data_IF_460315373049
#
_entry.id   IF_460315373049
#
_cell.length_a   1.000
_cell.length_b   1.000
_cell.length_c   1.000
_cell.angle_alpha   90.00
_cell.angle_beta   90.00
_cell.angle_gamma   90.00
#
_symmetry.space_group_name_H-M   'P 1'
#
loop_
_entity.id
_entity.type
_entity.pdbx_description
1 polymer ?
#
# COMPACT_ATOMS: atom_id res chain seq x y z
N UNK A 1 -17.39 22.80 11.36
CA UNK A 1 -16.49 21.83 10.14
C UNK A 1 -14.62 22.04 10.34
N UNK A 2 -13.53 21.48 9.91
CA UNK A 2 -12.82 21.61 10.03
C UNK A 2 -12.18 23.01 8.66
N UNK A 3 -11.15 23.62 9.31
CA UNK A 3 -11.08 25.37 8.36
C UNK A 3 -10.65 24.75 7.32
N UNK A 4 -9.98 23.56 7.01
CA UNK A 4 -9.54 22.94 5.46
C UNK A 4 -10.17 22.67 5.04
N UNK A 5 -11.71 22.63 5.09
CA UNK A 5 -12.56 22.08 4.18
C UNK A 5 -13.09 23.31 2.95
N UNK A 6 -12.88 24.60 3.44
CA UNK A 6 -13.32 25.98 2.85
C UNK A 6 -11.79 26.78 2.33
N UNK A 7 -10.83 25.97 2.80
CA UNK A 7 -9.34 26.45 1.91
C UNK A 7 -9.23 25.07 0.78
N UNK A 8 -9.53 23.71 0.73
CA UNK A 8 -9.39 22.76 -0.33
C UNK A 8 -10.38 23.07 -1.51
N UNK A 9 -11.93 23.73 -1.26
CA UNK A 9 -12.63 23.90 -1.92
C UNK A 9 -12.19 25.46 -2.99
N UNK A 10 -11.78 26.31 -2.19
CA UNK A 10 -11.06 27.52 -3.02
C UNK A 10 -10.03 27.10 -3.66
N UNK A 11 -9.34 25.95 -3.34
CA UNK A 11 -8.56 25.29 -4.42
C UNK A 11 -9.26 24.27 -5.36
N UNK A 12 -10.02 24.26 -5.52
CA UNK A 12 -10.60 23.56 -6.65
C UNK A 12 -10.79 22.21 -5.94
N UNK A 13 -10.41 21.67 -5.21
CA UNK A 13 -10.92 20.60 -4.38
C UNK A 13 -12.26 19.93 -4.08
N UNK A 14 -12.56 19.01 -5.41
CA UNK A 14 -14.01 18.67 -4.92
C UNK A 14 -14.34 17.52 -4.05
N UNK A 15 -13.32 16.59 -3.90
CA UNK A 15 -13.27 15.19 -2.80
C UNK A 15 -12.27 14.79 -2.59
N UNK A 16 -12.18 14.19 -1.34
CA UNK A 16 -10.58 13.80 -0.28
C UNK A 16 -10.84 12.92 0.09
N UNK A 17 -10.21 11.80 0.73
CA UNK A 17 -9.99 10.94 1.40
C UNK A 17 -9.60 11.05 2.71
N UNK A 18 -10.43 11.10 3.83
CA UNK A 18 -9.90 11.12 5.10
C UNK A 18 -9.46 9.88 5.60
N UNK A 19 -8.37 9.69 6.32
CA UNK A 19 -8.12 8.62 6.73
C UNK A 19 -7.68 9.15 8.39
N UNK A 20 -7.48 8.06 9.23
CA UNK A 20 -6.95 7.68 10.61
C UNK A 20 -5.43 8.16 10.42
N UNK A 21 -4.99 8.81 11.37
CA UNK A 21 -3.46 8.89 11.63
C UNK A 21 -2.74 7.69 11.07
N UNK A 22 -1.79 8.18 10.49
CA UNK A 22 -0.57 7.23 9.52
C UNK A 22 0.40 6.12 11.51
N UNK A 23 0.30 6.35 13.00
CA UNK A 23 0.89 5.79 13.38
C UNK A 23 0.49 3.89 14.20
N UNK A 24 -0.69 4.01 13.84
CA UNK A 24 -1.17 2.60 14.10
C UNK A 24 -1.19 1.08 13.32
N UNK A 25 -0.91 0.22 13.99
CA UNK A 25 -0.72 -1.12 12.63
C UNK A 25 -2.22 -1.25 11.92
N UNK A 26 -3.30 -1.25 12.68
CA UNK A 26 -4.93 -0.91 12.15
C UNK A 26 -5.25 0.54 12.55
N UNK A 27 -5.32 1.45 12.06
CA UNK A 27 -5.49 2.87 12.31
C UNK A 27 -7.37 2.88 12.62
N UNK A 28 -7.98 1.98 11.77
CA UNK A 28 -9.59 2.25 11.79
C UNK A 28 -10.09 2.58 10.05
N UNK A 29 -11.40 2.66 10.10
CA UNK A 29 -11.91 2.98 8.68
C UNK A 29 -11.77 4.48 8.63
N UNK A 30 -11.31 4.53 7.02
CA UNK A 30 -11.20 5.43 5.71
C UNK A 30 -12.35 6.27 5.20
N UNK A 31 -12.83 7.04 4.64
CA UNK A 31 -14.05 7.31 4.03
C UNK A 31 -13.70 8.42 3.55
N UNK A 32 -14.18 7.77 1.68
CA UNK A 32 -13.99 9.27 1.01
C UNK A 32 -15.06 10.04 1.16
N UNK A 33 -14.87 11.82 0.85
CA UNK A 33 -16.03 12.26 1.30
C UNK A 33 -16.12 13.02 0.29
N UNK A 34 -17.37 13.96 -0.20
CA UNK A 34 -17.35 15.32 -0.97
C UNK A 34 -16.66 16.18 -0.05
N UNK A 35 -16.53 17.49 -1.12
CA UNK A 35 -16.13 18.82 0.45
C UNK A 35 -16.90 19.45 0.02
N UNK A 36 -18.77 19.24 0.22
CA UNK A 36 -19.61 20.36 0.12
C UNK A 36 -20.05 20.04 2.02
N UNK A 37 -20.47 21.22 2.46
CA UNK A 37 -21.24 21.29 3.36
C UNK A 37 -22.49 20.52 4.07
N UNK A 38 -22.10 19.65 5.49
CA UNK A 38 -22.82 18.68 5.74
C UNK A 38 -23.28 18.30 6.96
N UNK A 39 -23.73 18.23 7.90
CA UNK A 39 -23.87 18.04 9.38
C UNK A 39 -23.11 16.69 10.02
N UNK A 40 -22.98 15.53 9.13
CA UNK A 40 -22.64 14.65 9.57
C UNK A 40 -21.59 13.84 8.05
N UNK A 41 -20.70 12.69 8.65
CA UNK A 41 -20.01 12.19 7.67
C UNK A 41 -21.01 11.55 6.73
N UNK A 42 -22.21 10.84 6.73
CA UNK A 42 -22.90 10.39 6.03
C UNK A 42 -23.27 11.64 5.47
N UNK A 43 -23.62 12.22 5.23
CA UNK A 43 -24.17 13.61 4.25
C UNK A 43 -22.94 13.73 3.38
N UNK A 44 -21.93 13.65 3.60
CA UNK A 44 -21.04 14.21 3.31
C UNK A 44 -19.83 13.04 2.54
N UNK A 45 -20.52 12.01 2.87
CA UNK A 45 -19.76 11.02 2.09
C UNK A 45 -20.15 10.67 0.52
N UNK A 46 -18.96 10.22 -0.26
CA UNK A 46 -19.13 10.23 -1.74
C UNK A 46 -20.07 8.85 -1.93
N UNK A 47 -20.96 9.61 -2.56
CA UNK A 47 -22.02 8.04 -3.57
C UNK A 47 -21.43 7.01 -3.80
N UNK A 48 -21.95 5.69 -3.16
CA UNK A 48 -21.25 4.61 -3.92
C UNK A 48 -19.85 4.00 -3.64
N UNK A 49 -19.07 5.01 -2.90
CA UNK A 49 -17.52 5.39 -2.31
C UNK A 49 -17.57 3.56 -1.54
N UNK A 50 -16.73 2.57 -1.28
CA UNK A 50 -16.78 1.49 -0.40
C UNK A 50 -15.92 2.80 1.07
N UNK A 51 -15.92 2.01 1.77
CA UNK A 51 -14.92 2.17 3.50
C UNK A 51 -13.63 2.15 2.92
N UNK A 52 -12.51 2.90 3.57
CA UNK A 52 -11.17 2.05 3.51
C UNK A 52 -10.98 1.89 5.02
N UNK A 53 -9.56 1.07 5.08
CA UNK A 53 -8.88 0.37 5.99
C UNK A 53 -7.78 1.15 6.25
N UNK A 54 -7.04 2.16 7.37
CA UNK A 54 -5.69 2.70 7.15
C UNK A 54 -5.02 1.46 7.99
N UNK A 55 -3.79 1.35 7.54
CA UNK A 55 -2.69 0.34 8.08
C UNK A 55 -1.31 1.16 8.32
N UNK A 56 -0.99 0.81 8.70
CA UNK A 56 0.67 1.12 8.98
C UNK A 56 1.67 0.23 8.71
N UNK A 57 2.68 -0.16 8.46
CA UNK A 57 3.49 -1.11 9.22
C UNK A 57 5.41 -0.50 9.13
N UNK A 58 6.21 -0.87 9.83
CA UNK A 58 7.83 -0.49 9.98
C UNK A 58 7.98 0.90 11.21
N UNK A 59 8.42 1.06 10.66
CA UNK A 59 8.58 2.46 11.68
C UNK A 59 7.64 3.38 12.42
N UNK A 60 6.64 3.79 11.38
CA UNK A 60 5.38 4.43 12.18
C UNK A 60 4.98 4.39 13.28
N UNK A 61 4.36 2.40 13.60
CA UNK A 61 4.18 2.00 14.81
C UNK A 61 4.75 1.85 15.63
N UNK A 62 6.18 1.61 15.35
CA UNK A 62 7.57 1.32 16.06
C UNK A 62 7.28 2.72 16.92
N UNK A 63 7.58 3.96 16.57
CA UNK A 63 7.56 5.30 16.84
C UNK A 63 6.59 5.45 17.87
N UNK A 64 5.39 5.14 17.66
CA UNK A 64 4.33 5.27 18.11
C UNK A 64 3.82 4.38 19.54
N UNK A 65 4.36 3.24 19.14
CA UNK A 65 4.05 2.52 20.42
C UNK A 65 4.80 2.42 21.44
N UNK A 66 6.15 2.19 21.09
CA UNK A 66 7.10 2.04 21.78
C UNK A 66 7.20 0.91 22.91
N UNK A 67 7.01 1.47 24.28
CA UNK A 67 6.72 0.18 25.39
C UNK A 67 5.22 -0.22 25.17
N UNK A 68 4.28 0.59 24.65
CA UNK A 68 2.56 0.39 24.49
C UNK A 68 2.34 -0.50 23.82
N UNK A 69 3.10 -1.31 22.81
CA UNK A 69 2.52 -1.68 21.38
C UNK A 69 3.66 -2.22 21.09
N UNK A 70 3.71 -3.09 19.62
CA UNK A 70 4.62 -3.10 18.69
C UNK A 70 5.85 -2.31 18.77
N UNK A 71 6.97 -2.89 19.26
CA UNK A 71 8.31 -1.75 18.94
C UNK A 71 9.18 -1.92 18.39
N UNK A 72 9.05 -3.05 17.43
CA UNK A 72 10.16 -3.92 16.73
C UNK A 72 9.47 -4.20 15.08
N UNK A 73 9.63 -4.41 14.21
CA UNK A 73 9.50 -4.84 12.74
C UNK A 73 8.41 -6.22 12.93
N UNK A 74 9.50 -7.06 13.59
CA UNK A 74 9.15 -8.40 13.96
C UNK A 74 7.42 -8.30 14.55
N UNK A 75 7.60 -7.10 15.81
CA UNK A 75 6.20 -6.95 16.78
C UNK A 75 5.25 -6.52 15.44
N UNK A 76 5.53 -5.43 15.10
CA UNK A 76 4.81 -5.23 13.57
C UNK A 76 3.88 -6.50 12.98
N UNK A 77 4.44 -6.97 12.36
CA UNK A 77 4.07 -8.08 11.37
C UNK A 77 3.33 -9.54 12.60
N UNK A 78 3.72 -9.53 13.56
CA UNK A 78 3.14 -10.65 14.74
C UNK A 78 1.83 -9.97 14.68
N UNK A 79 1.54 -8.66 15.43
CA UNK A 79 0.21 -8.12 15.50
C UNK A 79 -0.60 -8.07 14.18
N UNK A 80 -0.10 -7.72 13.21
CA UNK A 80 -0.89 -7.88 11.83
C UNK A 80 -1.73 -9.47 11.78
N UNK A 81 -0.34 -9.99 11.40
CA UNK A 81 -1.16 -11.92 11.37
C UNK A 81 -1.80 -12.01 12.37
N UNK A 82 -1.21 -11.52 13.71
CA UNK A 82 -2.70 -11.99 14.42
C UNK A 82 -3.95 -11.52 14.34
N UNK A 83 -4.24 -9.79 14.41
CA UNK A 83 -5.71 -9.46 13.78
C UNK A 83 -6.02 -10.27 12.76
N UNK A 84 -4.99 -10.49 11.44
CA UNK A 84 -5.88 -11.10 10.09
C UNK A 84 -6.34 -12.37 10.95
N UNK A 85 -5.85 -13.36 11.50
CA UNK A 85 -6.26 -14.46 11.81
C UNK A 85 -7.40 -14.86 12.54
N UNK A 86 -7.36 -13.44 13.65
CA UNK A 86 -8.40 -13.63 14.42
C UNK A 86 -9.36 -12.44 13.47
N UNK A 87 -9.77 -11.79 12.41
CA UNK A 87 -10.88 -11.67 11.75
C UNK A 87 -10.88 -12.75 10.85
N UNK A 88 -10.41 -13.50 10.14
CA UNK A 88 -10.55 -14.77 9.55
C UNK A 88 -11.52 -15.81 10.36
N UNK A 89 -10.74 -15.84 11.67
CA UNK A 89 -11.86 -16.95 12.42
C UNK A 89 -13.30 -16.07 12.81
N UNK A 90 -13.48 -14.97 12.67
CA UNK A 90 -14.38 -13.81 12.99
C UNK A 90 -15.40 -14.53 12.18
N UNK A 91 -14.65 -14.12 11.01
CA UNK A 91 -15.37 -13.95 9.48
C UNK A 91 -16.12 -15.31 9.25
N UNK A 92 -14.98 -15.97 9.25
CA UNK A 92 -15.70 -18.31 9.80
C UNK A 92 -17.05 -18.07 10.44
N UNK A 93 -16.58 -17.83 11.56
CA UNK A 93 -17.97 -18.15 12.67
C UNK A 93 -19.46 -17.58 12.43
N UNK A 94 -19.16 -16.44 11.69
CA UNK A 94 -20.41 -15.81 11.33
C UNK A 94 -20.85 -16.26 9.94
N UNK A 95 -19.93 -16.31 9.21
CA UNK A 95 -20.60 -17.33 7.64
C UNK A 95 -21.54 -18.42 7.77
N UNK A 96 -20.54 -18.55 9.06
CA UNK A 96 -21.45 -20.27 9.06
C UNK A 96 -22.61 -20.17 9.80
N UNK A 97 -22.82 -19.26 10.60
CA UNK A 97 -24.09 -18.77 11.51
C UNK A 97 -25.19 -18.36 10.84
N UNK A 98 -24.62 -17.76 9.72
CA UNK A 98 -25.60 -16.95 8.88
C UNK A 98 -26.44 -17.92 7.72
N UNK A 99 -25.21 -18.62 7.00
CA UNK A 99 -25.90 -20.05 6.72
C UNK A 99 -26.90 -20.67 7.16
N UNK A 100 -26.80 -21.32 8.58
CA UNK A 100 -27.78 -22.13 9.40
C UNK A 100 -28.87 -21.46 10.14
N UNK A 101 -28.51 -20.66 10.52
CA UNK A 101 -29.14 -19.69 11.53
C UNK A 101 -29.36 -20.27 12.74
N UNK A 102 -28.51 -21.49 13.27
CA UNK A 102 -28.82 -22.48 14.40
C UNK A 102 -28.18 -22.29 15.52
N UNK A 103 -28.58 -22.21 16.91
CA UNK A 103 -28.23 -21.18 18.00
C UNK A 103 -27.89 -19.57 18.17
N UNK A 104 -27.88 -19.75 19.39
CA UNK A 104 -27.13 -18.05 19.77
C UNK A 104 -26.27 -17.40 18.59
N UNK A 105 -26.23 -16.22 17.88
CA UNK A 105 -25.23 -15.73 16.97
C UNK A 105 -23.95 -15.97 17.66
N UNK A 106 -22.92 -15.47 17.00
CA UNK A 106 -21.77 -15.20 17.43
C UNK A 106 -21.53 -14.17 18.50
N UNK A 107 -20.61 -14.04 19.34
CA UNK A 107 -20.70 -12.72 19.61
C UNK A 107 -20.28 -11.45 18.72
N UNK A 108 -20.40 -10.03 18.85
CA UNK A 108 -20.04 -9.23 17.62
C UNK A 108 -19.06 -8.55 18.78
N UNK A 109 -17.89 -8.45 17.69
CA UNK A 109 -17.03 -7.16 17.32
C UNK A 109 -16.73 -6.34 16.79
N UNK A 110 -17.10 -5.13 17.16
CA UNK A 110 -17.01 -4.14 15.15
C UNK A 110 -15.24 -4.13 15.16
N UNK A 111 -14.71 -4.36 15.40
CA UNK A 111 -12.95 -4.30 15.22
C UNK A 111 -13.16 -5.09 13.65
N UNK A 112 -13.12 -6.66 14.44
CA UNK A 112 -13.39 -7.76 13.55
C UNK A 112 -14.27 -7.71 12.76
N UNK A 113 -15.35 -7.31 12.78
CA UNK A 113 -16.06 -6.76 11.63
C UNK A 113 -16.05 -5.84 10.65
N UNK A 114 -15.37 -5.17 10.95
CA UNK A 114 -14.08 -4.08 9.96
C UNK A 114 -13.20 -4.94 9.17
N UNK A 115 -12.52 -5.86 9.88
CA UNK A 115 -11.60 -6.66 8.72
C UNK A 115 -11.95 -7.59 8.20
N UNK A 116 -13.19 -8.31 8.78
CA UNK A 116 -14.07 -9.74 7.96
C UNK A 116 -14.57 -8.66 7.14
N UNK A 117 -14.59 -7.56 6.92
CA UNK A 117 -15.33 -6.81 5.21
C UNK A 117 -14.20 -6.63 4.30
N UNK A 118 -13.09 -6.48 4.92
CA UNK A 118 -11.79 -6.32 3.99
C UNK A 118 -11.69 -7.61 3.43
N UNK A 119 -11.68 -8.88 4.15
CA UNK A 119 -11.42 -10.25 3.57
C UNK A 119 -12.46 -10.33 2.75
N UNK A 120 -13.88 -10.05 2.85
CA UNK A 120 -15.20 -9.99 1.60
C UNK A 120 -14.74 -9.00 0.49
N UNK A 121 -13.78 -8.14 0.74
CA UNK A 121 -13.72 -7.17 -0.54
C UNK A 121 -14.20 -5.73 -0.16
N UNK A 122 -15.19 -5.55 0.99
CA UNK A 122 -16.31 -4.43 0.62
C UNK A 122 -15.38 -3.07 1.24
N UNK A 123 -14.32 -3.71 2.10
CA UNK A 123 -13.60 -2.64 2.42
C UNK A 123 -11.94 -2.45 1.57
N UNK A 124 -11.58 -1.38 1.49
CA UNK A 124 -10.30 -1.57 0.60
C UNK A 124 -9.03 -1.17 1.97
N UNK A 125 -8.21 -1.75 1.60
CA UNK A 125 -6.72 -1.45 2.86
C UNK A 125 -6.39 -0.32 2.08
N UNK A 126 -6.15 0.97 2.63
CA UNK A 126 -4.64 1.76 2.52
C UNK A 126 -3.31 1.84 3.35
N UNK A 127 -2.32 0.74 2.76
CA UNK A 127 -1.15 0.64 4.42
C UNK A 127 -0.18 1.38 4.04
N UNK A 128 0.43 2.04 5.11
CA UNK A 128 1.51 3.04 4.73
C UNK A 128 2.85 2.45 5.33
N UNK A 129 3.86 2.02 4.18
CA UNK A 129 5.31 1.14 4.88
C UNK A 129 6.16 2.15 4.11
N UNK A 130 7.13 2.34 4.88
CA UNK A 130 8.41 3.67 4.09
C UNK A 130 9.56 2.32 3.53
N UNK A 131 9.94 1.05 3.31
CA UNK A 131 10.76 0.63 3.02
C UNK A 131 10.07 -0.91 2.32
N UNK A 132 11.07 -1.49 1.18
CA UNK A 132 10.26 -2.23 0.64
C UNK A 132 10.47 -3.67 1.22
N UNK A 133 11.04 -4.08 1.77
CA UNK A 133 11.15 -5.23 2.38
C UNK A 133 9.85 -5.43 3.95
N UNK A 134 9.49 -4.10 4.40
CA UNK A 134 8.45 -4.15 5.32
C UNK A 134 7.10 -4.37 4.13
N UNK A 135 7.12 -3.91 3.12
CA UNK A 135 6.00 -3.88 2.08
C UNK A 135 5.81 -5.64 1.51
N UNK A 136 6.63 -6.06 1.51
CA UNK A 136 7.13 -7.59 1.18
C UNK A 136 6.38 -8.71 1.95
N UNK A 137 7.12 -7.83 3.47
CA UNK A 137 6.12 -8.74 4.43
C UNK A 137 5.00 -8.76 4.94
N UNK A 138 4.06 -7.50 4.59
CA UNK A 138 2.64 -7.13 4.22
C UNK A 138 1.92 -7.80 3.22
N UNK A 139 2.61 -8.06 1.88
CA UNK A 139 2.32 -8.61 1.00
C UNK A 139 1.71 -10.04 1.42
N UNK A 140 2.80 -10.58 2.47
CA UNK A 140 2.91 -12.17 2.64
C UNK A 140 1.86 -12.39 3.52
N UNK A 141 1.59 -11.42 4.23
CA UNK A 141 0.63 -11.18 5.28
C UNK A 141 -0.72 -11.19 5.30
N UNK A 142 -1.08 -10.38 3.78
CA UNK A 142 -2.39 -10.55 3.69
C UNK A 142 -3.09 -11.28 2.31
N UNK A 143 -2.24 -12.15 2.09
CA UNK A 143 -2.54 -13.00 1.43
C UNK A 143 -2.53 -12.69 -0.15
N UNK A 144 -2.37 -11.44 -0.65
CA UNK A 144 -2.43 -10.85 -1.73
C UNK A 144 -1.72 -11.76 -3.02
N UNK A 145 -2.18 -11.86 -3.91
CA UNK A 145 -1.74 -13.07 -5.41
C UNK A 145 -0.09 -11.69 -5.31
N UNK A 146 0.80 -12.56 -5.98
CA UNK A 146 2.14 -11.72 -6.46
C UNK A 146 1.29 -11.05 -7.54
N UNK A 147 0.16 -11.38 -7.97
CA UNK A 147 -0.12 -10.53 -9.41
C UNK A 147 -0.50 -9.66 -9.08
N UNK A 148 -1.39 -9.11 -7.96
CA UNK A 148 -2.26 -8.11 -7.46
C UNK A 148 -1.31 -7.05 -7.30
N UNK A 149 0.10 -7.87 -6.06
CA UNK A 149 0.73 -6.93 -5.58
C UNK A 149 1.51 -6.15 -6.58
N UNK A 150 1.94 -6.94 -8.01
CA UNK A 150 2.68 -6.64 -9.00
C UNK A 150 2.06 -5.13 -10.07
N UNK A 151 0.45 -5.38 -9.97
CA UNK A 151 -0.84 -4.48 -10.31
C UNK A 151 -0.75 -3.02 -9.66
N UNK A 152 0.00 -3.33 -8.50
CA UNK A 152 -0.18 -2.37 -7.10
C UNK A 152 0.82 -1.14 -7.12
N UNK A 153 2.62 -1.72 -7.69
CA UNK A 153 3.50 -1.42 -8.05
C UNK A 153 3.48 -0.81 -9.54
N UNK A 154 2.64 -1.13 -10.47
CA UNK A 154 2.90 -1.15 -12.08
C UNK A 154 1.55 -0.31 -12.31
N UNK A 155 0.73 -1.46 -12.79
CA UNK A 155 -0.48 -0.31 -13.43
C UNK A 155 -1.29 0.47 -12.64
N UNK A 156 -1.50 0.37 -11.44
CA UNK A 156 -2.31 1.21 -10.51
C UNK A 156 -1.98 2.63 -10.46
N UNK A 157 -0.45 2.37 -10.41
CA UNK A 157 -0.02 3.94 -10.00
C UNK A 157 -0.01 4.73 -11.49
N UNK A 158 0.20 4.11 -12.48
CA UNK A 158 0.12 4.35 -14.17
C UNK A 158 -1.24 4.88 -13.78
N UNK A 159 -2.44 4.17 -13.73
CA UNK A 159 -3.11 4.70 -13.88
C UNK A 159 -3.85 6.13 -13.15
N UNK A 160 -3.94 5.82 -11.69
CA UNK A 160 -3.97 7.17 -10.43
C UNK A 160 -2.88 8.68 -11.53
N UNK A 161 -2.10 8.36 -11.88
CA UNK A 161 -1.61 9.40 -12.67
C UNK A 161 -2.04 9.49 -14.18
N UNK A 162 -2.85 8.96 -14.98
CA UNK A 162 -3.53 9.08 -16.44
C UNK A 162 -2.33 8.88 -17.33
N UNK A 163 -1.46 7.76 -16.86
CA UNK A 163 -0.62 7.22 -17.96
C UNK A 163 -0.96 5.65 -18.06
N UNK A 164 -2.18 4.98 -17.81
CA UNK A 164 -2.18 3.62 -17.92
C UNK A 164 -2.18 3.40 -19.78
N UNK A 165 -2.29 4.36 -19.89
CA UNK A 165 -1.87 3.90 -21.55
C UNK A 165 -0.42 3.75 -22.27
N UNK A 166 -0.39 4.41 -21.23
CA UNK A 166 1.56 4.71 -21.76
C UNK A 166 2.63 3.63 -21.20
N UNK A 167 2.20 3.43 -19.70
CA UNK A 167 3.48 2.50 -18.67
C UNK A 167 2.79 1.69 -17.90
N UNK A 168 2.78 0.89 -16.81
CA UNK A 168 2.73 0.17 -16.02
C UNK A 168 2.69 -1.64 -16.13
N UNK A 169 2.50 -1.79 -18.12
CA UNK A 169 2.24 -3.20 -17.77
C UNK A 169 2.92 -3.25 -19.52
N UNK A 170 3.51 -4.65 -19.96
CA UNK A 170 3.92 -5.30 -20.93
C UNK A 170 2.87 -5.62 -21.94
N UNK A 171 2.37 -4.18 -22.86
CA UNK A 171 1.53 -4.37 -23.73
C UNK A 171 2.26 -3.70 -24.96
N UNK A 172 1.57 -4.01 -26.54
CA UNK A 172 2.33 -3.47 -27.54
C UNK A 172 1.84 -2.07 -27.67
N UNK A 173 2.16 -1.07 -27.97
CA UNK A 173 1.86 0.12 -27.90
C UNK A 173 1.94 0.90 -27.04
N UNK A 174 2.85 0.39 -25.81
CA UNK A 174 3.37 1.20 -24.50
C UNK A 174 4.29 1.55 -24.85
N UNK A 175 5.32 2.54 -23.90
CA UNK A 175 6.77 2.51 -23.81
C UNK A 175 7.09 1.48 -23.50
N UNK A 176 8.58 1.16 -23.81
CA UNK A 176 9.60 0.29 -23.33
C UNK A 176 10.40 0.17 -22.17
N UNK A 177 9.30 0.51 -21.13
CA UNK A 177 10.18 0.64 -19.58
C UNK A 177 10.00 -0.99 -19.04
N UNK A 178 11.25 -1.17 -19.12
CA UNK A 178 11.43 -2.84 -19.42
C UNK A 178 12.46 -3.00 -17.81
N UNK A 179 12.02 -4.18 -16.75
CA UNK A 179 13.80 -4.14 -15.89
C UNK A 179 13.48 -5.92 -15.92
N UNK A 180 15.03 -5.99 -16.12
CA UNK A 180 15.10 -7.42 -16.26
C UNK A 180 16.14 -7.76 -14.82
N UNK A 181 15.26 -8.48 -13.85
CA UNK A 181 15.55 -8.94 -12.89
C UNK A 181 16.32 -10.29 -12.44
N UNK A 182 17.64 -10.60 -11.96
CA UNK A 182 17.77 -11.47 -11.50
C UNK A 182 17.14 -12.72 -11.15
N UNK A 183 15.85 -12.74 -10.82
CA UNK A 183 14.70 -13.83 -9.70
C UNK A 183 13.53 -13.25 -9.84
N UNK A 184 12.77 -13.82 -9.14
CA UNK A 184 11.28 -13.18 -8.61
C UNK A 184 11.84 -11.57 -7.82
N UNK A 185 11.12 -10.62 -8.45
CA UNK A 185 11.10 -9.55 -7.78
C UNK A 185 10.67 -8.77 -6.30
N UNK A 186 9.79 -10.17 -5.53
CA UNK A 186 9.70 -10.10 -4.01
C UNK A 186 10.34 -10.61 -3.57
N UNK A 187 11.53 -11.21 -4.34
CA UNK A 187 12.77 -11.44 -3.15
C UNK A 187 13.82 -10.84 -3.06
N UNK A 188 13.62 -10.42 -1.69
CA UNK A 188 15.07 -9.30 -0.58
C UNK A 188 16.91 -9.35 -1.68
N UNK A 189 16.52 -11.00 -1.84
CA UNK A 189 18.43 -11.02 -2.96
C UNK A 189 18.36 -11.00 -4.48
N UNK A 190 16.80 -11.12 -4.73
CA UNK A 190 16.87 -10.39 -6.28
C UNK A 190 17.26 -9.19 -6.63
N UNK A 191 17.79 -9.18 -7.62
CA UNK A 191 18.36 -7.83 -8.27
C UNK A 191 17.91 -7.14 -9.44
N UNK A 192 17.92 -5.89 -9.74
CA UNK A 192 17.63 -5.37 -11.23
C UNK A 192 19.03 -5.75 -12.06
N UNK A 193 18.68 -6.43 -12.72
CA UNK A 193 20.06 -6.32 -13.53
C UNK A 193 20.27 -5.64 -14.75
N UNK A 194 19.21 -4.82 -15.62
CA UNK A 194 19.09 -4.24 -16.46
C UNK A 194 17.39 -3.39 -16.50
N UNK A 195 18.11 -2.27 -16.95
CA UNK A 195 16.77 -1.28 -17.00
C UNK A 195 16.87 -0.78 -18.44
N UNK A 196 15.30 -0.67 -18.88
CA UNK A 196 15.45 0.11 -20.32
C UNK A 196 14.48 0.82 -19.48
N UNK A 197 14.04 2.61 -20.43
CA UNK A 197 13.73 3.49 -20.17
C UNK A 197 13.39 3.99 -21.11
N UNK A 198 11.74 3.87 -22.29
CA UNK A 198 11.76 4.20 -24.15
C UNK A 198 12.61 3.59 -24.69
N UNK A 199 13.11 2.26 -24.44
CA UNK A 199 13.51 1.03 -25.00
C UNK A 199 15.40 1.50 -24.80
N UNK A 200 15.61 2.73 -24.65
CA UNK A 200 16.70 2.78 -24.23
C UNK A 200 17.28 2.19 -23.02
N UNK A 201 18.91 1.20 -23.18
CA UNK A 201 19.02 0.20 -21.37
C UNK A 201 19.96 1.76 -20.79
N UNK A 202 19.44 1.96 -19.69
CA UNK A 202 19.57 3.15 -19.06
C UNK A 202 21.13 2.70 -17.91
N UNK A 203 20.08 1.49 -17.47
CA UNK A 203 21.37 0.76 -16.45
C UNK A 203 21.34 -0.99 -16.69
N UNK A 204 22.66 -1.54 -16.90
CA UNK A 204 23.16 -2.92 -16.83
C UNK A 204 24.47 -3.05 -15.68
N UNK A 205 24.04 -4.15 -14.60
CA UNK A 205 24.57 -4.57 -13.16
C UNK A 205 26.17 -4.89 -13.97
N UNK A 206 26.14 -5.54 -15.02
CA UNK A 206 27.71 -6.26 -15.52
C UNK A 206 28.53 -4.92 -16.35
N UNK A 207 27.59 -3.88 -16.52
CA UNK A 207 28.71 -2.57 -16.81
C UNK A 207 28.71 -1.52 -16.19
N UNK A 208 30.10 -1.64 -15.21
CA UNK A 208 30.65 -0.64 -14.80
C UNK A 208 30.13 0.85 -15.17
N UNK A 209 30.70 1.64 -15.88
CA UNK A 209 30.12 2.74 -17.04
C UNK A 209 28.90 2.97 -16.87
N UNK A 210 27.70 2.04 -16.81
CA UNK A 210 26.49 2.06 -16.44
C UNK A 210 25.56 2.20 -15.27
N UNK A 211 26.85 2.06 -14.80
CA UNK A 211 26.32 2.19 -13.34
C UNK A 211 26.37 3.59 -12.50
N UNK A 212 25.16 4.41 -12.34
CA UNK A 212 25.49 5.86 -11.42
C UNK A 212 25.59 5.85 -10.24
N UNK A 213 26.37 6.02 -9.75
CA UNK A 213 26.70 6.60 -8.15
C UNK A 213 26.15 7.91 -8.01
N UNK A 214 25.30 7.66 -6.79
CA UNK A 214 24.79 9.06 -5.86
C UNK A 214 25.47 8.76 -5.08
N UNK A 215 26.10 10.68 -4.64
CA UNK A 215 27.48 10.89 -3.56
C UNK A 215 26.39 11.45 -2.71
N UNK A 216 25.05 11.20 -2.53
CA UNK A 216 23.71 11.92 -2.05
C UNK A 216 23.74 13.41 -1.90
N UNK A 217 24.86 14.06 -1.89
CA UNK A 217 25.20 15.56 -1.42
C UNK A 217 25.16 16.69 -2.69
N UNK A 218 25.88 15.44 -4.04
CA UNK A 218 25.75 16.96 -5.50
C UNK A 218 25.26 15.96 -6.55
N UNK A 219 25.05 14.65 -6.69
CA UNK A 219 24.00 14.22 -7.83
C UNK A 219 25.04 13.25 -8.19
N UNK A 220 24.32 13.18 -9.40
CA UNK A 220 24.93 11.70 -10.43
C UNK A 220 26.39 12.17 -10.44
N UNK A 221 27.43 11.25 -10.13
CA UNK A 221 28.60 10.91 -10.25
C UNK A 221 29.09 9.68 -11.17
N UNK A 222 29.91 9.85 -11.95
CA UNK A 222 29.84 8.72 -13.09
C UNK A 222 31.05 7.43 -12.12
N UNK A 223 30.68 6.44 -11.88
CA UNK A 223 31.77 5.65 -11.73
C UNK A 223 32.96 5.35 -12.29
N UNK A 224 33.93 6.20 -11.70
CA UNK A 224 35.42 6.70 -12.03
C UNK A 224 35.98 5.17 -13.06
N UNK A 225 36.10 5.65 -14.00
CA UNK A 225 37.29 5.26 -14.97
C UNK A 225 38.25 4.94 -14.90
N UNK A 226 38.85 4.30 -14.55
CA UNK A 226 40.30 3.86 -13.61
C UNK A 226 41.45 4.59 -14.48
N UNK A 227 41.66 5.79 -13.99
CA UNK A 227 42.96 6.55 -14.02
C UNK A 227 43.98 6.30 -13.26
N UNK A 228 45.01 5.50 -13.42
CA UNK A 228 46.08 5.49 -12.59
C UNK A 228 46.39 7.00 -11.45
N UNK A 229 46.20 7.15 -10.20
CA UNK A 229 47.21 7.87 -10.00
C UNK A 229 47.92 7.28 -8.41
#
# INVERSE_FOLDING_TARGET
QDPQFPRNLAGGVTTIQVLPGSGNLIGGRSVVLKVVPGRSVQEMKFPGAKYGLKMACGENPMRVYQARGPATRMGNIAGDRAAWINAEAYRRRWDNWLANKSGDPPQRDLGLETLAEVLRGNILVHNHCYMADEMLQMIDVIAVSEEDAIRWLTINPAWALGLDDKIGSLVPGKNADVVLWSGNPFSIYTKAEKVWIDGAMLFDRTDPKQQWRTDFELGFVPANMGGNK
#
